data_IF_291317906421
#
_entry.id   IF_291317906421
#
_cell.length_a   1.000
_cell.length_b   1.000
_cell.length_c   1.000
_cell.angle_alpha   90.00
_cell.angle_beta   90.00
_cell.angle_gamma   90.00
#
_symmetry.space_group_name_H-M   'P 1'
#
loop_
_entity.id
_entity.type
_entity.pdbx_description
1 polymer ?
#
# COMPACT_ATOMS: atom_id res chain seq x y z
N UNK A 1 -2.98 -11.95 -9.59
CA UNK A 1 -2.29 -12.37 -10.74
C UNK A 1 -1.21 -11.99 -11.01
N UNK A 2 -0.27 -13.15 -10.93
CA UNK A 2 1.29 -13.57 -11.65
C UNK A 2 1.32 -13.05 -12.91
N UNK A 3 1.60 -12.08 -13.47
CA UNK A 3 2.26 -12.02 -14.53
C UNK A 3 3.46 -11.88 -14.38
N UNK A 4 4.27 -13.42 -14.68
CA UNK A 4 5.28 -13.81 -15.64
C UNK A 4 5.15 -12.40 -16.36
N UNK A 5 6.15 -11.59 -16.07
CA UNK A 5 6.87 -10.60 -17.51
C UNK A 5 6.80 -11.52 -18.70
N UNK A 6 6.04 -11.18 -19.64
CA UNK A 6 5.52 -11.53 -20.82
C UNK A 6 6.50 -11.07 -21.71
N UNK A 7 7.30 -11.15 -22.56
CA UNK A 7 7.99 -10.63 -23.37
C UNK A 7 7.08 -10.06 -24.56
N UNK A 8 7.38 -8.87 -24.64
CA UNK A 8 6.26 -8.10 -25.94
C UNK A 8 4.95 -7.42 -25.01
N UNK A 9 5.12 -7.89 -23.52
CA UNK A 9 3.10 -7.23 -23.57
C UNK A 9 2.96 -5.96 -23.53
N UNK A 10 3.91 -4.85 -23.33
CA UNK A 10 4.49 -3.60 -23.05
C UNK A 10 4.23 -3.07 -24.50
N UNK A 11 5.17 -3.26 -25.76
CA UNK A 11 4.89 -2.84 -27.11
C UNK A 11 3.27 -3.20 -27.61
N UNK A 12 3.25 -4.62 -27.41
CA UNK A 12 1.84 -5.13 -27.90
C UNK A 12 0.70 -3.97 -27.48
N UNK A 13 0.09 -3.82 -25.67
CA UNK A 13 -0.27 -3.17 -25.38
C UNK A 13 -0.73 -1.43 -25.88
N UNK A 14 0.92 -0.95 -25.92
CA UNK A 14 1.24 0.62 -26.47
C UNK A 14 0.21 0.39 -28.62
N UNK A 15 0.85 -0.63 -29.16
CA UNK A 15 0.42 -0.83 -30.50
C UNK A 15 -1.18 -0.72 -30.59
N UNK A 16 -1.91 -1.50 -29.20
CA UNK A 16 -3.19 -1.64 -29.49
C UNK A 16 -3.99 -0.35 -28.81
N UNK A 17 -3.23 0.60 -28.37
CA UNK A 17 -3.86 2.23 -27.65
C UNK A 17 -4.02 1.38 -26.37
N UNK A 18 -3.73 0.59 -25.52
CA UNK A 18 -4.28 0.04 -24.33
C UNK A 18 -5.41 -0.68 -24.33
N UNK A 19 -5.97 -0.97 -25.57
CA UNK A 19 -7.41 -1.73 -25.36
C UNK A 19 -7.39 -3.44 -25.18
N UNK A 20 -6.86 -3.15 -23.82
CA UNK A 20 -6.23 -4.72 -23.08
C UNK A 20 -7.37 -4.87 -22.11
N UNK A 21 -8.42 -5.74 -21.50
CA UNK A 21 -8.87 -6.43 -20.58
C UNK A 21 -7.95 -7.11 -19.54
N UNK A 22 -7.87 -6.85 -18.47
CA UNK A 22 -7.47 -7.58 -17.12
C UNK A 22 -8.01 -9.23 -17.30
N UNK A 23 -7.22 -10.41 -16.91
CA UNK A 23 -7.83 -11.66 -16.95
C UNK A 23 -7.20 -12.29 -15.77
N UNK A 24 -8.29 -12.83 -15.31
CA UNK A 24 -7.49 -13.55 -14.07
C UNK A 24 -7.82 -15.19 -13.89
N UNK A 25 -7.24 -16.01 -13.66
CA UNK A 25 -6.82 -17.15 -13.67
C UNK A 25 -6.34 -18.19 -12.21
N UNK A 26 -7.75 -19.01 -11.79
CA UNK A 26 -6.91 -20.10 -10.89
C UNK A 26 -5.59 -20.92 -11.43
N UNK A 27 -4.96 -21.18 -10.79
CA UNK A 27 -3.78 -21.50 -11.11
C UNK A 27 -4.06 -23.13 -11.20
N UNK A 28 -3.41 -24.34 -12.02
CA UNK A 28 -4.01 -26.01 -11.76
C UNK A 28 -3.38 -26.36 -10.29
N UNK A 29 -2.55 -26.22 -10.18
CA UNK A 29 -1.79 -26.55 -8.42
C UNK A 29 -2.35 -26.16 -7.60
N UNK A 30 -3.12 -24.61 -7.24
CA UNK A 30 -3.87 -23.96 -6.67
C UNK A 30 -4.97 -24.63 -6.58
N UNK A 31 -5.83 -25.06 -7.87
CA UNK A 31 -7.38 -25.03 -7.82
C UNK A 31 -7.29 -26.88 -7.50
N UNK A 32 -6.19 -27.57 -7.40
CA UNK A 32 -6.61 -29.04 -6.83
C UNK A 32 -6.64 -29.37 -5.21
N UNK A 33 -6.21 -28.10 -4.65
CA UNK A 33 -6.41 -27.95 -3.61
C UNK A 33 -7.79 -26.92 -2.70
N UNK A 34 -8.22 -26.27 -3.26
CA UNK A 34 -9.14 -25.65 -3.35
C UNK A 34 -10.67 -26.04 -3.21
N UNK A 35 -11.21 -26.44 -2.67
CA UNK A 35 -12.79 -26.55 -2.52
C UNK A 35 -13.55 -25.61 -3.43
N UNK A 36 -14.95 -25.76 -3.74
CA UNK A 36 -15.63 -24.99 -5.00
C UNK A 36 -16.54 -23.87 -3.95
N UNK A 37 -16.21 -23.82 -2.97
CA UNK A 37 -17.07 -22.36 -2.25
C UNK A 37 -15.68 -21.33 -1.96
N UNK A 38 -15.24 -22.02 -1.69
CA UNK A 38 -13.57 -21.18 -1.56
C UNK A 38 -12.82 -20.47 -2.99
N UNK A 39 -13.12 -21.00 -4.08
CA UNK A 39 -12.92 -20.96 -5.51
C UNK A 39 -13.81 -19.75 -5.69
N UNK A 40 -15.41 -19.93 -5.58
CA UNK A 40 -16.35 -19.31 -5.71
C UNK A 40 -16.14 -17.76 -5.47
N UNK A 41 -15.52 -17.51 -3.99
CA UNK A 41 -15.30 -16.43 -3.20
C UNK A 41 -14.10 -16.00 -3.44
N UNK A 42 -13.28 -16.24 -4.09
CA UNK A 42 -11.72 -15.94 -4.81
C UNK A 42 -11.93 -15.51 -6.05
N UNK A 43 -12.99 -15.51 -7.22
CA UNK A 43 -13.45 -14.97 -8.38
C UNK A 43 -14.22 -13.89 -7.45
N UNK A 44 -14.57 -13.38 -6.59
CA UNK A 44 -15.66 -12.56 -6.34
C UNK A 44 -14.97 -11.70 -6.21
N UNK A 45 -14.11 -11.67 -4.86
CA UNK A 45 -13.12 -10.85 -4.45
C UNK A 45 -11.85 -10.62 -5.64
N UNK A 46 -11.99 -10.99 -6.59
CA UNK A 46 -11.04 -10.80 -7.25
C UNK A 46 -11.69 -9.55 -8.51
N UNK A 47 -12.56 -9.93 -9.60
CA UNK A 47 -13.53 -8.88 -9.97
C UNK A 47 -13.66 -8.03 -9.13
N UNK A 48 -14.15 -7.45 -7.74
CA UNK A 48 -14.17 -6.16 -7.38
C UNK A 48 -13.12 -5.92 -6.80
N UNK A 49 -12.06 -6.59 -6.27
CA UNK A 49 -10.85 -5.59 -5.34
C UNK A 49 -9.89 -5.47 -6.71
N UNK A 50 -9.59 -6.19 -7.80
CA UNK A 50 -8.62 -6.08 -8.96
C UNK A 50 -9.16 -5.41 -10.10
N UNK A 51 -10.36 -5.15 -10.30
CA UNK A 51 -10.75 -4.65 -11.37
C UNK A 51 -10.60 -5.86 -12.90
N UNK A 52 -10.95 -7.15 -12.64
CA UNK A 52 -10.79 -8.19 -13.59
C UNK A 52 -11.49 -8.30 -14.65
N UNK A 53 -11.76 -8.64 -15.69
CA UNK A 53 -13.11 -8.70 -16.52
C UNK A 53 -12.75 -9.33 -17.78
N UNK A 54 -11.81 -10.69 -17.14
CA UNK A 54 -12.04 -11.99 -17.91
C UNK A 54 -11.86 -12.81 -17.23
N UNK A 55 -13.34 -13.86 -16.83
CA UNK A 55 -12.59 -14.76 -15.54
C UNK A 55 -12.68 -15.91 -16.53
N UNK A 56 -11.32 -16.49 -16.77
CA UNK A 56 -10.71 -18.02 -17.55
C UNK A 56 -10.88 -18.64 -16.52
N UNK A 57 -11.92 -19.21 -16.37
CA UNK A 57 -12.13 -21.06 -15.65
C UNK A 57 -11.98 -21.86 -16.03
N UNK A 58 -11.15 -22.67 -15.28
CA UNK A 58 -10.85 -23.98 -15.30
C UNK A 58 -11.36 -25.04 -14.77
N UNK A 59 -12.35 -25.87 -15.24
CA UNK A 59 -12.95 -26.95 -14.42
C UNK A 59 -12.01 -27.69 -13.31
N UNK A 60 -12.91 -28.33 -12.42
CA UNK A 60 -12.27 -29.27 -11.71
C UNK A 60 -12.04 -30.74 -12.53
N UNK A 61 -11.03 -31.22 -11.63
CA UNK A 61 -10.69 -32.41 -12.27
C UNK A 61 -10.90 -34.11 -11.44
N UNK A 62 -11.40 -33.36 -10.47
CA UNK A 62 -11.62 -34.12 -9.13
C UNK A 62 -12.83 -33.67 -8.68
N UNK A 63 -13.41 -35.26 -8.47
CA UNK A 63 -14.81 -34.80 -7.89
C UNK A 63 -14.88 -34.31 -6.29
N UNK A 64 -15.57 -33.60 -6.07
CA UNK A 64 -15.59 -32.97 -4.65
C UNK A 64 -17.53 -33.14 -3.98
N UNK A 65 -17.49 -33.57 -2.63
CA UNK A 65 -18.41 -33.98 -2.22
C UNK A 65 -19.20 -34.94 -2.48
N UNK A 66 -18.72 -36.23 -3.03
CA UNK A 66 -19.45 -37.38 -4.13
C UNK A 66 -20.16 -37.16 -5.20
N UNK A 67 -20.29 -35.38 -5.56
CA UNK A 67 -20.76 -35.16 -6.68
C UNK A 67 -20.40 -35.27 -8.42
N UNK A 68 -21.01 -36.11 -9.36
CA UNK A 68 -20.45 -36.19 -10.31
C UNK A 68 -19.55 -34.76 -11.07
N UNK A 69 -18.48 -35.16 -11.91
CA UNK A 69 -17.69 -33.77 -12.32
C UNK A 69 -18.63 -33.20 -13.26
N UNK A 70 -19.08 -33.66 -14.48
CA UNK A 70 -19.60 -32.78 -15.11
C UNK A 70 -21.43 -31.80 -14.23
N UNK A 71 -21.49 -32.22 -12.89
CA UNK A 71 -22.53 -31.63 -12.33
C UNK A 71 -21.64 -30.67 -11.55
N UNK A 72 -20.42 -31.17 -10.95
CA UNK A 72 -19.97 -30.37 -10.41
C UNK A 72 -19.38 -28.84 -10.75
N UNK A 73 -19.07 -28.89 -12.13
CA UNK A 73 -18.21 -27.74 -12.67
C UNK A 73 -19.74 -27.00 -13.23
N UNK A 74 -20.42 -27.57 -13.74
CA UNK A 74 -21.92 -26.86 -14.50
C UNK A 74 -22.72 -26.09 -13.31
N UNK A 75 -22.51 -26.45 -11.81
CA UNK A 75 -22.82 -26.04 -10.59
C UNK A 75 -22.33 -25.11 -10.93
N UNK A 76 -20.64 -24.92 -10.49
CA UNK A 76 -19.44 -23.80 -10.28
C UNK A 76 -19.44 -23.04 -11.35
N UNK A 77 -19.77 -23.38 -12.69
CA UNK A 77 -20.18 -21.77 -13.78
C UNK A 77 -21.10 -21.37 -13.77
N UNK A 78 -22.34 -21.91 -13.31
CA UNK A 78 -23.58 -21.19 -13.05
C UNK A 78 -23.35 -20.33 -11.73
N UNK A 79 -22.75 -20.64 -10.53
CA UNK A 79 -22.65 -20.13 -9.33
C UNK A 79 -21.99 -19.05 -9.25
N UNK A 80 -20.36 -18.84 -9.97
CA UNK A 80 -19.72 -17.89 -10.53
C UNK A 80 -20.65 -16.55 -10.92
N UNK A 81 -21.68 -17.04 -12.37
CA UNK A 81 -22.38 -15.86 -13.45
C UNK A 81 -23.35 -15.75 -12.44
N UNK A 82 -23.92 -16.18 -11.46
CA UNK A 82 -24.52 -15.67 -10.72
C UNK A 82 -24.23 -14.63 -9.50
N UNK A 83 -22.90 -15.03 -8.88
CA UNK A 83 -22.32 -13.97 -7.69
C UNK A 83 -21.84 -13.14 -8.55
N UNK A 84 -21.42 -12.70 -9.74
CA UNK A 84 -21.59 -11.82 -10.73
C UNK A 84 -22.10 -11.27 -10.75
N UNK A 85 -23.13 -11.33 -11.59
CA UNK A 85 -24.74 -10.67 -11.88
C UNK A 85 -25.15 -9.93 -10.01
N UNK A 86 -24.95 -10.68 -8.95
CA UNK A 86 -25.65 -10.22 -8.21
C UNK A 86 -24.76 -9.09 -7.09
N UNK A 87 -23.25 -9.02 -7.99
CA UNK A 87 -22.82 -7.84 -7.26
C UNK A 87 -23.07 -6.86 -8.67
N UNK A 88 -23.82 -6.82 -9.45
CA UNK A 88 -24.34 -5.75 -10.06
C UNK A 88 -23.10 -5.50 -11.95
N UNK A 89 -22.40 -6.60 -11.73
CA UNK A 89 -21.68 -6.83 -12.90
C UNK A 89 -22.24 -7.57 -14.28
N UNK A 90 -22.71 -6.98 -15.88
CA UNK A 90 -23.11 -7.73 -16.92
C UNK A 90 -22.39 -8.98 -17.10
N UNK A 91 -22.67 -9.83 -17.82
CA UNK A 91 -22.18 -10.72 -18.16
C UNK A 91 -22.58 -10.16 -19.90
N UNK A 92 -21.29 -10.70 -20.67
CA UNK A 92 -21.39 -10.18 -21.66
C UNK A 92 -19.48 -10.05 -22.08
N UNK A 93 -19.54 -9.07 -23.50
CA UNK A 93 -18.40 -8.94 -24.27
C UNK A 93 -17.22 -8.04 -23.02
N UNK A 94 -16.09 -8.60 -22.45
CA UNK A 94 -15.49 -7.76 -21.58
C UNK A 94 -15.29 -6.19 -22.00
N UNK A 95 -15.23 -5.61 -21.34
CA UNK A 95 -15.17 -3.87 -21.67
C UNK A 95 -13.53 -3.78 -21.50
N UNK A 96 -13.33 -2.84 -22.09
CA UNK A 96 -11.99 -2.48 -21.92
C UNK A 96 -11.59 -0.93 -20.99
N UNK A 97 -10.81 -0.34 -20.23
CA UNK A 97 -10.55 0.02 -19.42
C UNK A 97 -10.37 1.66 -20.38
N UNK A 98 -11.22 2.66 -20.34
CA UNK A 98 -11.21 3.93 -21.25
C UNK A 98 -11.79 4.70 -20.73
N UNK A 99 -11.62 6.24 -20.71
CA UNK A 99 -11.88 7.47 -20.57
C UNK A 99 -13.28 7.34 -21.12
N UNK A 100 -13.87 7.88 -20.45
CA UNK A 100 -15.28 8.35 -21.66
C UNK A 100 -15.40 9.36 -22.12
N UNK A 101 -15.02 9.39 -23.71
CA UNK A 101 -15.32 9.99 -24.78
C UNK A 101 -16.68 10.47 -24.96
N UNK A 102 -16.95 11.90 -25.76
CA UNK A 102 -18.33 12.35 -25.93
C UNK A 102 -19.02 12.19 -26.86
N UNK A 103 -17.27 11.24 -27.99
CA UNK A 103 -17.85 10.70 -28.87
C UNK A 103 -18.09 9.40 -28.78
N UNK A 104 -18.08 8.47 -27.79
CA UNK A 104 -17.75 7.05 -28.03
C UNK A 104 -16.91 6.26 -28.49
N UNK A 105 -15.67 7.06 -28.24
CA UNK A 105 -14.24 6.20 -28.76
C UNK A 105 -13.36 5.82 -27.68
N UNK A 106 -13.01 4.76 -27.90
CA UNK A 106 -11.76 4.56 -26.71
C UNK A 106 -11.00 5.26 -26.93
N UNK A 107 -10.51 5.81 -25.82
CA UNK A 107 -9.70 6.24 -25.36
C UNK A 107 -8.44 6.00 -23.56
N UNK A 108 -7.28 5.83 -24.10
CA UNK A 108 -6.83 5.84 -22.77
C UNK A 108 -6.42 7.00 -21.80
N UNK A 109 -6.47 6.60 -20.68
CA UNK A 109 -6.02 7.73 -19.75
C UNK A 109 -4.96 8.26 -18.92
N UNK A 110 -4.65 9.27 -19.70
CA UNK A 110 -3.27 9.55 -19.36
C UNK A 110 -3.26 10.92 -19.08
N UNK A 111 -2.78 11.18 -17.52
CA UNK A 111 -3.04 12.46 -17.06
C UNK A 111 -1.81 13.86 -17.58
N UNK A 112 -2.35 14.85 -18.20
CA UNK A 112 -1.90 15.43 -18.78
C UNK A 112 -0.39 16.35 -18.29
N UNK A 113 0.10 15.94 -18.82
CA UNK A 113 1.96 16.23 -18.25
C UNK A 113 1.86 17.24 -17.25
N UNK A 114 1.24 18.71 -18.20
CA UNK A 114 1.41 19.57 -17.60
C UNK A 114 1.26 19.91 -16.06
N UNK A 115 0.27 18.88 -15.59
CA UNK A 115 -0.24 19.04 -14.49
C UNK A 115 0.19 18.02 -13.43
N UNK A 116 1.26 17.32 -13.69
CA UNK A 116 1.99 16.61 -12.77
C UNK A 116 3.26 17.60 -12.01
N UNK A 117 3.56 18.44 -13.02
CA UNK A 117 4.56 19.62 -12.45
C UNK A 117 4.30 20.13 -11.25
N UNK A 118 3.28 20.81 -11.07
CA UNK A 118 2.56 21.23 -9.25
C UNK A 118 2.65 20.30 -8.51
N UNK A 119 2.25 18.55 -8.79
CA UNK A 119 2.20 17.91 -8.52
C UNK A 119 3.66 17.45 -7.62
N UNK A 120 4.74 17.48 -8.40
CA UNK A 120 5.68 17.23 -8.49
C UNK A 120 6.42 18.19 -7.27
N UNK A 121 6.66 19.77 -7.23
CA UNK A 121 6.65 20.51 -6.58
C UNK A 121 5.89 20.47 -5.00
N UNK A 122 4.76 19.84 -4.75
CA UNK A 122 4.13 19.78 -3.80
C UNK A 122 4.59 18.57 -3.08
N UNK A 123 4.75 17.59 -3.82
CA UNK A 123 5.38 16.44 -3.12
C UNK A 123 6.99 16.26 -2.71
N UNK A 124 7.61 17.55 -3.31
CA UNK A 124 9.04 17.54 -2.93
C UNK A 124 9.17 18.27 -1.75
N UNK A 125 7.80 19.35 -1.24
CA UNK A 125 7.91 20.26 -0.52
C UNK A 125 7.33 19.58 0.59
N UNK A 126 7.02 18.18 0.74
CA UNK A 126 6.82 17.75 1.85
C UNK A 126 8.04 16.52 1.98
N UNK A 127 8.51 16.17 1.15
CA UNK A 127 10.05 15.62 1.29
C UNK A 127 10.79 16.20 2.09
N UNK A 128 10.89 17.94 1.19
CA UNK A 128 12.03 19.08 1.90
C UNK A 128 11.50 19.08 3.57
N UNK A 129 10.51 19.25 4.27
CA UNK A 129 9.66 19.47 5.39
C UNK A 129 10.01 18.42 6.03
N UNK A 130 10.10 17.44 5.37
CA UNK A 130 10.95 15.91 6.33
C UNK A 130 12.30 16.08 6.64
N UNK A 131 13.02 16.06 5.69
CA UNK A 131 14.24 16.88 5.86
C UNK A 131 14.64 17.74 6.45
N UNK A 132 13.81 19.03 6.70
CA UNK A 132 14.30 19.78 7.76
C UNK A 132 13.95 19.58 8.91
N UNK A 133 12.94 18.89 9.26
CA UNK A 133 13.00 18.18 10.91
C UNK A 133 14.00 17.67 11.20
N UNK A 134 14.41 17.06 10.08
CA UNK A 134 16.13 16.17 11.01
C UNK A 134 17.50 17.07 11.17
N UNK A 135 17.52 17.67 9.88
CA UNK A 135 18.87 18.63 9.54
C UNK A 135 18.92 19.79 10.04
N UNK A 136 17.37 20.87 10.23
CA UNK A 136 17.46 22.00 10.65
C UNK A 136 17.49 22.97 9.74
N UNK A 137 17.56 22.64 8.09
CA UNK A 137 17.96 23.23 7.11
C UNK A 137 17.07 24.89 7.01
N UNK A 138 18.59 25.73 6.44
CA UNK A 138 17.21 27.00 6.44
C UNK A 138 16.86 27.32 5.14
N UNK A 139 15.97 28.41 5.11
CA UNK A 139 14.92 28.43 3.85
C UNK A 139 15.74 28.81 2.69
N UNK A 140 16.86 29.76 2.84
CA UNK A 140 17.91 29.39 1.73
C UNK A 140 18.35 28.01 0.36
N UNK A 141 18.13 26.91 1.97
CA UNK A 141 18.49 25.76 0.90
C UNK A 141 17.23 24.79 0.65
N UNK A 142 16.37 24.89 1.46
CA UNK A 142 14.86 24.27 1.27
C UNK A 142 14.33 24.70 -0.02
N UNK A 143 14.11 26.64 -0.22
CA UNK A 143 14.30 27.03 -1.52
C UNK A 143 14.76 26.11 -2.74
N UNK A 144 16.12 26.33 -2.46
CA UNK A 144 17.12 25.94 -3.41
C UNK A 144 17.02 24.18 -4.04
N UNK A 145 16.78 23.60 -2.86
CA UNK A 145 16.10 22.38 -2.85
C UNK A 145 15.17 22.03 -3.44
N UNK A 146 14.36 22.93 -3.33
CA UNK A 146 12.55 22.55 -3.94
C UNK A 146 13.17 23.53 -5.83
N UNK A 147 13.74 24.29 -5.95
CA UNK A 147 13.62 24.41 -7.01
C UNK A 147 14.42 23.47 -7.87
N UNK A 148 15.82 22.92 -7.51
CA UNK A 148 16.20 22.45 -7.97
C UNK A 148 15.53 21.04 -8.29
N UNK A 149 15.33 20.53 -7.22
CA UNK A 149 14.50 18.68 -7.49
C UNK A 149 13.44 19.24 -8.50
N UNK A 150 12.87 20.53 -8.47
CA UNK A 150 11.25 20.85 -8.76
C UNK A 150 11.67 20.90 -10.81
N UNK A 151 12.76 21.47 -10.73
CA UNK A 151 12.81 21.84 -12.72
C UNK A 151 13.30 20.27 -13.04
N UNK A 152 14.30 19.50 -12.07
CA UNK A 152 14.83 17.92 -12.41
C UNK A 152 13.16 17.06 -12.90
N UNK A 153 12.66 17.21 -11.95
CA UNK A 153 11.31 16.50 -12.26
C UNK A 153 10.72 17.18 -13.41
N UNK A 154 9.95 18.52 -13.06
CA UNK A 154 9.72 19.09 -14.55
C UNK A 154 10.07 18.62 -15.91
N UNK A 155 11.78 18.57 -16.03
CA UNK A 155 12.36 17.91 -17.37
C UNK A 155 11.68 16.70 -17.45
N UNK A 156 11.72 15.89 -16.97
CA UNK A 156 12.04 14.23 -16.67
C UNK A 156 10.34 13.89 -17.04
N UNK A 157 9.26 14.81 -16.24
CA UNK A 157 7.95 14.64 -16.81
C UNK A 157 7.53 15.05 -18.25
N UNK A 158 7.75 15.74 -18.64
CA UNK A 158 7.62 16.98 -20.00
C UNK A 158 8.07 16.45 -20.94
N UNK A 159 9.34 16.15 -20.91
CA UNK A 159 10.30 15.66 -22.23
C UNK A 159 10.23 14.30 -22.52
N UNK A 160 10.42 13.48 -21.00
CA UNK A 160 10.80 11.82 -21.04
C UNK A 160 9.55 11.05 -21.18
N UNK A 161 8.04 11.96 -20.63
CA UNK A 161 7.14 11.20 -20.04
C UNK A 161 7.54 10.60 -18.20
N UNK A 162 8.75 10.74 -18.09
CA UNK A 162 8.91 10.72 -16.70
C UNK A 162 8.54 9.42 -16.18
N UNK A 163 8.01 8.24 -16.23
CA UNK A 163 7.91 6.60 -15.41
C UNK A 163 8.16 6.64 -14.04
N UNK A 164 9.76 6.80 -14.59
CA UNK A 164 10.81 6.09 -13.42
C UNK A 164 10.26 7.73 -12.06
N UNK A 165 10.24 8.90 -12.92
CA UNK A 165 9.83 9.95 -11.96
C UNK A 165 8.68 10.39 -11.44
N UNK A 166 7.64 9.73 -11.89
CA UNK A 166 6.44 9.61 -10.99
C UNK A 166 6.40 8.66 -10.16
N UNK A 167 7.09 7.03 -10.27
CA UNK A 167 7.01 6.54 -9.62
C UNK A 167 8.00 6.76 -8.28
N UNK A 168 9.21 7.34 -8.03
CA UNK A 168 10.13 7.79 -7.20
C UNK A 168 9.35 9.28 -6.42
N UNK A 169 8.29 9.71 -6.98
CA UNK A 169 7.22 11.22 -6.13
C UNK A 169 6.27 10.35 -5.78
N UNK A 170 5.75 9.40 -6.28
CA UNK A 170 4.81 8.36 -5.63
C UNK A 170 5.16 7.65 -4.13
N UNK A 171 6.46 6.84 -4.31
CA UNK A 171 7.16 5.99 -3.02
C UNK A 171 7.37 7.67 -2.19
N UNK A 172 8.25 8.59 -2.31
CA UNK A 172 8.09 9.86 -1.67
C UNK A 172 6.76 10.58 -0.95
N UNK A 173 5.85 10.15 -1.70
CA UNK A 173 4.38 10.74 -1.17
C UNK A 173 3.71 9.87 -0.29
N UNK A 174 4.02 8.34 -0.59
CA UNK A 174 3.39 7.70 0.12
C UNK A 174 4.02 6.93 1.30
N UNK A 175 5.20 7.54 2.02
CA UNK A 175 6.13 7.01 3.18
C UNK A 175 6.23 8.83 3.63
N UNK A 176 6.67 9.93 2.95
CA UNK A 176 6.76 10.70 3.17
C UNK A 176 5.75 11.28 4.53
N UNK A 177 4.35 11.81 3.64
CA UNK A 177 3.13 12.03 4.46
C UNK A 177 2.70 11.45 5.62
N UNK A 178 2.64 10.44 5.68
CA UNK A 178 2.54 9.25 6.85
C UNK A 178 3.37 9.63 8.11
N UNK A 179 4.20 9.53 7.25
CA UNK A 179 5.48 10.51 8.79
C UNK A 179 5.47 11.49 9.01
N UNK A 180 4.68 12.73 8.16
CA UNK A 180 4.65 14.07 8.88
C UNK A 180 3.07 13.93 9.73
N UNK A 181 2.52 13.36 9.39
CA UNK A 181 1.28 13.15 10.18
C UNK A 181 1.46 12.47 11.33
N UNK A 182 2.49 11.94 11.43
CA UNK A 182 2.66 11.30 13.26
C UNK A 182 3.49 12.42 14.02
N UNK A 183 4.63 12.88 12.97
CA UNK A 183 5.02 14.27 13.74
C UNK A 183 4.38 15.01 14.73
N UNK A 184 3.34 15.59 13.81
CA UNK A 184 2.24 16.34 14.37
C UNK A 184 1.52 15.79 15.34
N UNK A 185 1.20 14.47 15.75
CA UNK A 185 0.85 13.83 16.30
C UNK A 185 1.39 13.85 17.49
N UNK A 186 2.73 13.23 17.18
CA UNK A 186 3.84 13.21 18.58
C UNK A 186 3.49 14.73 19.27
N UNK A 187 3.84 15.44 18.84
CA UNK A 187 4.22 17.18 19.11
C UNK A 187 2.82 16.95 19.51
N UNK A 188 1.49 16.67 19.59
CA UNK A 188 0.59 17.46 20.18
C UNK A 188 0.17 16.34 21.54
N UNK A 189 0.43 15.08 21.30
CA UNK A 189 1.20 14.85 22.61
C UNK A 189 1.89 15.11 23.90
N UNK A 190 2.69 15.39 22.87
CA UNK A 190 3.96 16.07 23.88
C UNK A 190 2.97 17.38 24.60
N UNK A 191 2.36 18.10 23.82
CA UNK A 191 1.59 19.71 24.34
C UNK A 191 0.49 19.25 25.40
N UNK A 192 -0.17 18.69 25.12
CA UNK A 192 -0.94 17.64 26.18
C UNK A 192 -0.86 17.02 27.96
N UNK A 193 0.69 16.45 27.73
CA UNK A 193 0.61 15.95 28.77
C UNK A 193 1.01 17.19 30.14
N UNK A 194 0.73 18.06 30.15
CA UNK A 194 0.49 19.12 31.32
C UNK A 194 -1.38 18.91 31.76
N UNK A 195 -2.08 18.37 30.88
CA UNK A 195 -3.40 18.06 31.78
C UNK A 195 -3.49 16.87 32.44
N UNK A 196 -4.13 16.27 33.49
CA UNK A 196 -4.66 15.42 33.87
C UNK A 196 -6.24 15.34 33.33
N UNK A 197 -6.32 14.76 31.93
CA UNK A 197 -7.75 14.78 31.56
C UNK A 197 -8.49 13.40 32.13
N UNK A 198 -9.94 13.29 32.18
CA UNK A 198 -10.72 12.79 32.66
C UNK A 198 -10.61 11.30 31.35
N UNK A 199 -10.80 10.07 31.75
CA UNK A 199 -11.07 8.95 30.92
C UNK A 199 -11.94 9.21 29.88
N UNK A 200 -12.76 9.87 29.67
CA UNK A 200 -13.45 9.74 28.57
C UNK A 200 -12.68 10.93 27.91
N UNK A 201 -12.28 12.01 28.34
CA UNK A 201 -11.48 13.17 27.21
C UNK A 201 -10.35 12.68 26.80
N UNK A 202 -9.32 11.45 27.13
CA UNK A 202 -8.66 11.12 26.92
C UNK A 202 -8.93 10.20 25.31
N UNK A 203 -10.30 9.62 25.56
CA UNK A 203 -10.75 8.47 24.41
C UNK A 203 -11.13 9.43 23.52
N UNK A 204 -12.08 10.34 23.83
CA UNK A 204 -12.56 11.15 22.19
C UNK A 204 -10.88 12.10 22.10
N UNK A 205 -9.83 12.36 22.23
CA UNK A 205 -9.11 13.38 22.26
C UNK A 205 -8.54 12.18 20.94
N UNK A 206 -7.64 11.15 21.45
CA UNK A 206 -7.19 9.95 21.16
C UNK A 206 -7.74 9.87 19.35
N UNK A 207 -9.17 9.83 19.64
CA UNK A 207 -10.03 9.06 18.23
C UNK A 207 -9.98 10.92 17.30
N UNK A 208 -10.31 11.23 17.51
CA UNK A 208 -9.95 12.74 17.07
C UNK A 208 -8.41 12.93 16.23
N UNK A 209 -7.40 12.85 17.36
CA UNK A 209 -5.75 12.39 16.86
C UNK A 209 -5.81 11.87 15.58
N UNK A 210 -6.17 10.51 16.27
CA UNK A 210 -6.29 9.07 14.79
C UNK A 210 -6.99 9.59 13.51
N UNK A 211 -8.01 10.19 13.84
CA UNK A 211 -8.74 11.14 12.25
C UNK A 211 -8.06 11.74 11.94
N UNK A 212 -7.36 12.78 12.87
CA UNK A 212 -6.65 13.40 12.00
C UNK A 212 -5.42 13.17 11.44
N UNK A 213 -4.95 12.42 11.58
CA UNK A 213 -3.66 11.15 11.71
C UNK A 213 -3.91 10.95 10.08
N UNK A 214 -5.26 10.37 9.75
CA UNK A 214 -5.89 9.51 8.70
C UNK A 214 -6.02 10.85 7.31
N UNK A 215 -6.58 12.00 7.69
CA UNK A 215 -6.87 13.07 7.17
C UNK A 215 -5.62 13.47 6.03
N UNK A 216 -4.20 13.80 7.46
CA UNK A 216 -3.54 13.87 6.71
C UNK A 216 -2.46 13.17 5.91
N UNK A 217 -2.47 11.93 6.81
CA UNK A 217 -2.05 10.74 5.23
C UNK A 217 -2.88 10.62 3.81
N UNK A 218 -4.32 10.89 3.90
CA UNK A 218 -4.78 10.71 2.49
C UNK A 218 -4.50 12.16 1.79
N UNK A 219 -3.51 13.21 2.29
CA UNK A 219 -2.99 13.53 0.98
C UNK A 219 -1.43 13.44 0.07
N UNK A 220 -1.14 12.27 1.28
CA UNK A 220 -0.02 11.78 0.37
C UNK A 220 -0.69 10.52 -0.69
N UNK A 221 -1.82 9.82 -0.17
CA UNK A 221 -2.35 8.72 -0.75
C UNK A 221 -3.29 9.64 -1.86
N UNK A 222 -3.48 10.75 -1.93
CA UNK A 222 -4.46 11.27 -3.28
C UNK A 222 -3.12 12.29 -4.24
N UNK A 223 -1.52 12.02 -3.68
CA UNK A 223 -0.77 12.45 -4.48
C UNK A 223 -0.05 11.35 -5.16
N UNK A 224 -0.35 9.98 -4.74
CA UNK A 224 0.26 8.89 -5.38
C UNK A 224 -1.20 8.77 -6.10
N UNK A 225 -2.61 8.73 -5.77
CA UNK A 225 -3.45 8.10 -7.10
C UNK A 225 -3.37 9.59 -8.48
N UNK A 226 -2.97 10.79 -8.20
CA UNK A 226 -2.62 11.68 -9.23
C UNK A 226 -1.82 11.76 -9.74
N UNK A 227 -0.48 11.27 -9.26
CA UNK A 227 0.96 10.98 -10.01
C UNK A 227 0.82 9.43 -10.75
N UNK A 228 0.25 8.42 -10.10
CA UNK A 228 0.27 7.10 -10.95
C UNK A 228 -1.10 7.12 -11.19
N UNK A 229 -2.69 7.16 -11.65
CA UNK A 229 -3.30 7.47 -12.12
C UNK A 229 -3.44 7.60 -13.68
N UNK A 230 -2.86 6.44 -14.35
CA UNK A 230 -2.54 6.23 -15.54
C UNK A 230 -3.15 4.98 -16.09
N UNK A 231 -3.71 4.55 -17.66
CA UNK A 231 -4.19 3.22 -18.05
C UNK A 231 -3.07 2.10 -17.70
N UNK A 232 -1.90 2.54 -17.47
CA UNK A 232 -0.70 1.34 -17.54
C UNK A 232 -0.65 0.68 -16.20
N UNK A 233 -1.16 1.94 -15.17
CA UNK A 233 -0.51 1.17 -13.98
C UNK A 233 -2.33 0.91 -13.21
N UNK A 234 -3.13 1.34 -13.96
CA UNK A 234 -4.45 0.35 -13.74
C UNK A 234 -4.90 -0.84 -14.74
N UNK A 235 -4.01 -1.17 -15.52
CA UNK A 235 -4.27 -2.27 -16.41
C UNK A 235 -3.07 -3.29 -15.62
N UNK A 236 -2.24 -2.74 -15.09
CA UNK A 236 -0.91 -3.61 -14.44
C UNK A 236 -0.08 -3.90 -15.15
N UNK A 237 -0.27 -3.44 -16.13
CA UNK A 237 1.11 -3.38 -17.44
C UNK A 237 2.43 -2.49 -17.50
N UNK A 238 2.58 -1.13 -16.58
CA UNK A 238 3.21 -1.02 -15.63
C UNK A 238 3.26 -1.39 -14.31
N UNK A 239 4.69 -2.14 -13.53
CA UNK A 239 4.70 -2.90 -12.32
C UNK A 239 4.88 -1.21 -11.21
N UNK A 240 3.66 -1.35 -9.98
CA UNK A 240 4.92 -0.27 -9.21
C UNK A 240 5.93 -1.09 -8.47
N UNK A 241 7.21 0.10 -8.91
CA UNK A 241 8.15 -0.48 -7.82
C UNK A 241 8.19 0.32 -6.92
N UNK A 242 8.74 -0.38 -6.12
CA UNK A 242 8.95 -0.12 -4.59
C UNK A 242 8.09 -0.07 -3.23
N UNK A 243 7.29 -0.97 -3.88
CA UNK A 243 6.04 -1.43 -2.83
C UNK A 243 6.50 -1.88 -1.59
N UNK A 244 7.20 -2.82 -1.28
CA UNK A 244 8.28 -3.19 -0.30
C UNK A 244 8.58 -2.24 0.90
N UNK A 245 9.12 -1.42 0.06
CA UNK A 245 9.75 -0.23 0.60
C UNK A 245 8.48 1.07 1.48
N UNK A 246 7.02 0.66 0.89
CA UNK A 246 6.11 1.90 1.76
C UNK A 246 5.85 0.87 2.86
N UNK A 247 6.11 -0.22 2.92
CA UNK A 247 6.15 -0.73 4.71
C UNK A 247 7.36 -0.63 5.04
N UNK A 248 8.19 -0.58 4.75
CA UNK A 248 9.66 0.21 6.09
C UNK A 248 10.02 0.92 6.32
N UNK A 249 10.00 1.88 4.97
CA UNK A 249 10.73 3.01 4.99
C UNK A 249 9.97 4.08 6.24
N UNK A 250 8.22 4.27 6.47
CA UNK A 250 7.73 4.87 6.87
C UNK A 250 8.39 5.27 8.50
N UNK A 251 8.58 3.22 8.70
CA UNK A 251 9.00 2.92 10.20
C UNK A 251 10.41 3.78 10.72
N UNK A 252 11.11 3.74 9.28
CA UNK A 252 12.53 4.23 9.42
C UNK A 252 12.35 5.43 9.65
N UNK A 253 11.84 6.19 9.10
CA UNK A 253 11.43 7.71 9.05
C UNK A 253 10.97 8.37 10.42
N UNK A 254 9.99 8.14 10.68
CA UNK A 254 9.83 8.20 12.12
C UNK A 254 10.63 8.19 13.23
N UNK A 255 10.92 7.02 13.34
CA UNK A 255 12.16 6.41 14.21
C UNK A 255 13.46 7.16 13.83
N UNK A 256 14.10 7.80 12.32
CA UNK A 256 15.13 8.87 12.37
C UNK A 256 14.99 10.15 13.53
N UNK A 257 13.17 10.73 12.73
CA UNK A 257 12.83 11.68 13.78
C UNK A 257 12.49 12.28 15.33
N UNK A 258 12.07 10.89 15.72
CA UNK A 258 11.68 10.62 16.84
C UNK A 258 13.04 10.61 17.91
N UNK A 259 14.34 9.80 17.35
CA UNK A 259 16.10 9.73 17.31
C UNK A 259 16.56 11.35 17.67
N UNK A 260 16.22 12.39 16.78
CA UNK A 260 16.60 13.87 16.54
C UNK A 260 15.99 14.22 17.74
N UNK A 261 14.16 14.16 17.73
CA UNK A 261 13.61 15.21 18.56
C UNK A 261 13.75 14.82 20.11
N UNK A 262 13.94 13.28 20.36
CA UNK A 262 13.74 12.97 22.02
C UNK A 262 15.12 11.87 22.42
N UNK A 263 15.53 12.64 23.93
CA UNK A 263 16.72 11.16 24.34
C UNK A 263 16.20 10.50 24.61
N UNK A 264 16.27 9.22 23.70
CA UNK A 264 16.09 7.91 23.80
C UNK A 264 17.19 7.19 24.29
N UNK A 265 18.67 7.17 24.05
CA UNK A 265 19.65 6.61 24.16
C UNK A 265 20.57 7.58 24.90
N UNK A 266 20.90 8.83 24.76
CA UNK A 266 21.70 9.68 25.24
C UNK A 266 21.16 10.80 26.38
N UNK A 267 21.74 10.08 27.75
CA UNK A 267 21.75 10.47 29.22
C UNK A 267 22.13 11.80 28.89
N UNK A 268 20.89 12.66 28.87
CA UNK A 268 21.15 14.66 29.42
C UNK A 268 21.58 15.41 28.26
N UNK A 269 22.04 14.69 26.65
CA UNK A 269 21.82 15.89 25.44
C UNK A 269 20.96 15.79 24.87
N UNK A 270 20.61 16.91 24.35
CA UNK A 270 19.23 16.59 22.95
C UNK A 270 19.74 16.49 22.10
N UNK A 271 18.41 15.60 21.56
CA UNK A 271 18.57 14.44 20.73
C UNK A 271 19.62 14.80 19.11
N UNK A 272 20.10 14.15 19.00
CA UNK A 272 21.15 13.69 17.97
C UNK A 272 21.68 12.57 17.58
N UNK A 273 20.76 12.60 16.08
CA UNK A 273 20.86 11.33 15.48
C UNK A 273 22.21 10.30 15.56
N UNK A 274 23.65 11.07 15.41
CA UNK A 274 24.98 11.20 15.84
C UNK A 274 25.47 10.49 16.86
N UNK A 275 24.97 11.17 18.25
CA UNK A 275 25.15 10.64 19.15
C UNK A 275 24.24 9.28 19.65
N UNK A 276 22.85 9.08 19.42
CA UNK A 276 22.47 7.87 19.45
C UNK A 276 23.35 7.09 18.97
N UNK A 277 23.39 7.17 17.46
CA UNK A 277 24.37 5.97 16.46
C UNK A 277 25.72 5.96 17.55
N UNK A 278 25.88 6.56 17.39
CA UNK A 278 27.43 6.63 18.69
C UNK A 278 27.08 5.70 19.54
N UNK A 279 26.60 6.26 20.72
CA UNK A 279 25.79 5.54 21.50
C UNK A 279 25.26 3.81 21.20
N UNK A 280 24.83 3.80 20.28
CA UNK A 280 23.81 2.32 19.94
C UNK A 280 25.43 1.20 19.55
N UNK A 281 26.37 1.96 18.84
CA UNK A 281 27.51 0.92 18.60
C UNK A 281 28.56 1.07 20.10
N UNK A 282 28.61 2.07 20.43
CA UNK A 282 29.40 1.89 21.70
C UNK A 282 28.90 1.11 22.62
N UNK A 283 27.56 0.88 22.90
CA UNK A 283 26.33 -0.52 23.73
C UNK A 283 27.22 -1.78 24.00
N UNK A 284 27.57 -2.16 25.08
CA UNK A 284 27.81 -3.66 25.32
C UNK A 284 26.72 -4.72 24.64
N UNK A 285 27.04 -5.66 23.95
CA UNK A 285 25.96 -6.33 23.44
C UNK A 285 25.95 -7.25 24.65
N UNK A 286 24.98 -7.73 25.40
CA UNK A 286 24.54 -8.89 25.93
C UNK A 286 23.78 -9.84 25.08
N UNK A 287 23.39 -10.79 26.13
CA UNK A 287 22.82 -12.21 25.33
C UNK A 287 21.24 -11.52 25.33
N UNK A 288 21.05 -10.78 26.34
CA UNK A 288 19.50 -10.33 26.12
C UNK A 288 19.47 -9.72 24.91
N UNK A 289 20.50 -8.45 24.17
CA UNK A 289 20.05 -7.84 23.37
C UNK A 289 20.47 -8.94 21.73
N UNK A 290 20.83 -9.56 22.34
CA UNK A 290 21.12 -10.74 20.85
C UNK A 290 19.63 -11.52 20.69
N UNK A 291 18.98 -12.35 21.81
CA UNK A 291 17.54 -12.70 22.34
C UNK A 291 16.61 -12.10 21.36
N UNK A 292 16.90 -10.40 21.59
CA UNK A 292 16.08 -9.54 21.76
C UNK A 292 15.87 -9.11 19.52
N UNK A 293 17.58 -8.98 19.26
CA UNK A 293 17.22 -8.96 17.45
C UNK A 293 17.14 -10.39 17.38
N UNK A 294 17.21 -11.65 18.09
CA UNK A 294 16.65 -12.50 16.96
C UNK A 294 15.19 -12.81 16.46
N UNK A 295 14.25 -12.67 17.74
CA UNK A 295 13.02 -12.32 17.71
C UNK A 295 12.52 -11.14 16.39
N UNK A 296 12.92 -10.36 16.66
CA UNK A 296 13.05 -9.09 15.77
C UNK A 296 13.01 -9.41 14.43
N UNK A 297 14.54 -10.75 14.01
CA UNK A 297 14.65 -10.79 12.89
C UNK A 297 13.68 -11.63 12.48
N UNK A 298 13.46 -12.72 13.37
CA UNK A 298 12.14 -13.67 13.20
C UNK A 298 11.13 -13.46 12.78
N UNK A 299 10.37 -12.09 13.42
CA UNK A 299 9.14 -11.27 13.13
C UNK A 299 9.15 -10.50 11.62
N UNK A 300 10.46 -10.14 11.54
CA UNK A 300 10.75 -9.52 9.98
C UNK A 300 11.13 -10.44 8.97
N UNK A 301 11.37 -11.45 9.25
CA UNK A 301 11.05 -12.71 8.27
C UNK A 301 9.79 -12.93 8.07
N UNK A 302 8.81 -13.38 8.98
CA UNK A 302 7.46 -13.86 8.78
C UNK A 302 7.17 -12.90 8.35
N UNK A 303 7.53 -11.26 8.11
CA UNK A 303 6.59 -10.07 7.83
C UNK A 303 7.06 -9.81 6.05
N UNK A 304 8.29 -9.97 5.93
CA UNK A 304 8.65 -10.20 4.61
C UNK A 304 8.54 -11.25 4.51
N UNK A 305 8.48 -12.80 4.68
CA UNK A 305 7.76 -13.94 3.83
C UNK A 305 6.52 -13.75 3.57
N UNK A 306 5.85 -12.58 4.13
CA UNK A 306 4.35 -12.82 4.15
C UNK A 306 3.76 -11.41 3.10
N UNK A 307 4.65 -10.51 2.86
CA UNK A 307 4.62 -9.44 2.01
C UNK A 307 5.30 -9.09 0.42
N UNK A 308 4.56 -10.20 0.18
CA UNK A 308 4.54 -10.74 -1.63
C UNK A 308 3.61 -11.61 -1.93
N UNK A 309 3.87 -11.86 -3.50
CA UNK A 309 2.85 -12.87 -4.37
C UNK A 309 3.37 -14.71 -4.14
N UNK A 310 4.72 -14.33 -3.37
CA UNK A 310 4.93 -15.77 -3.19
C UNK A 310 4.75 -16.01 -1.82
N UNK A 311 3.52 -16.78 -1.21
CA UNK A 311 3.93 -16.94 0.23
C UNK A 311 4.74 -17.85 0.74
N UNK A 312 5.85 -17.93 1.55
CA UNK A 312 6.64 -19.06 1.59
C UNK A 312 6.08 -19.21 2.87
N UNK A 313 5.65 -18.84 4.00
CA UNK A 313 5.31 -19.20 5.04
C UNK A 313 3.57 -19.44 5.80
N UNK A 314 3.29 -20.76 6.09
CA UNK A 314 1.89 -21.18 6.00
C UNK A 314 1.00 -20.14 7.08
N UNK A 315 0.27 -19.71 6.45
CA UNK A 315 -0.85 -19.18 7.79
C UNK A 315 -1.55 -19.64 8.81
N UNK A 316 -1.81 -19.31 9.87
CA UNK A 316 -2.33 -20.32 10.75
C UNK A 316 -3.78 -20.44 10.42
N UNK A 317 -4.41 -21.82 10.61
CA UNK A 317 -6.04 -21.87 10.90
C UNK A 317 -6.39 -20.77 11.21
N UNK A 318 -6.20 -20.76 12.53
CA UNK A 318 -6.61 -19.39 13.52
C UNK A 318 -7.05 -18.19 12.74
N UNK A 319 -5.96 -17.57 12.34
CA UNK A 319 -5.74 -16.19 11.19
C UNK A 319 -6.79 -16.29 9.61
N UNK A 320 -6.78 -17.27 9.49
CA UNK A 320 -7.57 -17.86 8.32
C UNK A 320 -9.06 -17.83 8.40
N UNK A 321 -9.70 -18.33 9.86
CA UNK A 321 -10.64 -18.19 10.65
C UNK A 321 -11.38 -16.44 10.88
N UNK A 322 -10.36 -15.87 11.50
CA UNK A 322 -10.58 -14.67 11.64
C UNK A 322 -10.85 -13.65 10.24
N UNK A 323 -9.96 -13.50 9.11
CA UNK A 323 -9.96 -13.58 7.97
C UNK A 323 -11.39 -13.49 7.49
N UNK A 324 -11.93 -14.48 7.22
CA UNK A 324 -13.47 -15.34 7.11
C UNK A 324 -14.26 -14.26 8.01
N UNK A 325 -14.02 -14.18 9.29
CA UNK A 325 -15.34 -13.84 9.99
C UNK A 325 -14.81 -12.59 9.38
N UNK A 326 -14.38 -11.22 9.48
CA UNK A 326 -14.19 -9.88 9.17
C UNK A 326 -14.35 -9.60 7.58
N UNK A 327 -14.60 -10.39 6.64
CA UNK A 327 -14.66 -10.36 5.35
C UNK A 327 -16.67 -10.69 4.89
N UNK A 328 -16.80 -11.47 5.93
CA UNK A 328 -18.26 -11.79 6.15
C UNK A 328 -18.84 -10.55 7.19
N UNK A 329 -18.00 -9.81 7.98
CA UNK A 329 -18.87 -9.02 8.48
C UNK A 329 -18.50 -7.02 7.98
N UNK A 330 -18.04 -7.29 7.23
CA UNK A 330 -17.35 -5.75 6.85
C UNK A 330 -17.33 -6.21 5.30
N UNK A 331 -17.18 -4.74 4.91
CA UNK A 331 -17.83 -4.41 2.97
C UNK A 331 -16.08 -4.20 2.71
N UNK A 332 -15.55 -3.67 3.38
CA UNK A 332 -13.66 -4.04 2.70
C UNK A 332 -13.20 -4.51 4.11
N UNK A 333 -12.43 -5.72 4.22
CA UNK A 333 -11.53 -6.31 5.56
C UNK A 333 -10.24 -5.33 5.77
N UNK A 334 -9.90 -5.16 7.00
CA UNK A 334 -9.54 -4.37 8.02
C UNK A 334 -7.73 -5.26 7.63
N UNK A 335 -6.75 -4.00 7.52
CA UNK A 335 -5.50 -5.49 7.56
C UNK A 335 -5.56 -5.13 9.19
N UNK A 336 -5.39 -6.96 9.33
CA UNK A 336 -5.31 -7.59 11.14
C UNK A 336 -4.59 -6.75 12.11
N UNK A 337 -3.22 -6.51 11.38
CA UNK A 337 -2.14 -5.70 12.17
C UNK A 337 -2.53 -4.35 12.03
N UNK A 338 -2.77 -3.70 11.52
CA UNK A 338 -3.47 -2.34 11.73
C UNK A 338 -4.91 -2.22 13.06
N UNK A 339 -5.74 -2.91 12.60
CA UNK A 339 -6.81 -3.17 13.83
C UNK A 339 -6.41 -3.65 14.73
N UNK A 340 -6.15 -4.87 14.92
CA UNK A 340 -5.47 -4.95 16.44
C UNK A 340 -4.34 -5.23 17.13
N UNK A 341 -3.40 -4.31 16.42
CA UNK A 341 -2.27 -3.81 16.85
C UNK A 341 -1.81 -1.94 17.04
N UNK A 342 -1.83 -1.66 16.01
CA UNK A 342 -1.93 -0.41 15.81
C UNK A 342 -2.76 0.71 15.93
N UNK A 343 -4.22 0.52 16.09
CA UNK A 343 -5.17 1.19 16.67
C UNK A 343 -4.98 1.08 17.95
N UNK A 344 -5.32 -0.31 19.01
CA UNK A 344 -5.01 0.15 20.06
C UNK A 344 -3.62 0.51 20.65
N UNK A 345 -2.48 0.42 20.15
CA UNK A 345 -1.18 0.70 20.23
C UNK A 345 -1.28 2.08 20.47
N UNK A 346 -2.02 3.32 19.20
CA UNK A 346 -2.42 4.41 19.24
C UNK A 346 -2.98 4.92 20.46
N UNK A 347 -4.04 4.40 20.73
CA UNK A 347 -4.74 4.84 22.17
C UNK A 347 -4.32 4.57 23.54
N UNK A 348 -3.25 3.76 23.31
CA UNK A 348 -2.24 3.16 24.65
C UNK A 348 -1.08 4.51 24.71
N UNK A 349 -1.00 5.28 23.35
CA UNK A 349 0.21 6.45 23.20
C UNK A 349 0.01 7.72 23.83
N UNK A 350 -1.41 7.58 23.14
CA UNK A 350 -2.50 9.05 23.40
C UNK A 350 -2.72 9.14 25.07
#
# INVERSE_FOLDING_TARGET
>A
LQFAAMDGLLPLAEHMDYRVARTYIIDKAEQRKLKMPEALRRWALTDEERNIRINYIKPFMIPQEGRDILELNLDYVSKIADDVQARGYKLGPAGVFSKNTTDGKFAPYFPERAWLVPLAFAILAGGIMYLTLLFNFSKKIQYMLLLTGGIVASVTLLKFGGILTRQLLALIAATVFPVLSMTVIVELWESCKKNTPNTLKIIISATWQLALAVILSLIGASFVAAVLGDSRFFLEIDIYKGVKLTFILPVLLISLWYMQRFNVLSKGQIGNIAVHLKNFFSTRITVKHVAFLGVLAFVAYIFVGRSGHTAGVPVPALEIKMRLFLEQMMYARPREKEFMIGHPAFYLAA
#
